data_IF_805902565322
#
_entry.id   IF_805902565322
#
_cell.length_a   1.000
_cell.length_b   1.000
_cell.length_c   1.000
_cell.angle_alpha   90.00
_cell.angle_beta   90.00
_cell.angle_gamma   90.00
#
_symmetry.space_group_name_H-M   'P 1'
#
loop_
_entity.id
_entity.type
_entity.pdbx_description
1 polymer ?
#
# COMPACT_ATOMS: atom_id res chain seq x y z
N UNK A 1 26.67 25.56 -0.15
CA UNK A 1 26.34 24.42 0.45
C UNK A 1 25.77 24.45 1.49
N UNK A 2 24.15 24.41 1.24
CA UNK A 2 23.23 23.51 2.41
C UNK A 2 23.00 22.53 3.06
N UNK A 3 23.49 21.81 4.09
CA UNK A 3 22.81 20.72 4.56
C UNK A 3 21.51 20.36 4.25
N UNK A 4 21.91 18.99 3.56
CA UNK A 4 20.39 18.82 3.98
C UNK A 4 20.13 17.74 4.88
N UNK A 5 18.83 18.22 5.47
CA UNK A 5 18.48 17.43 6.76
C UNK A 5 18.15 16.37 6.23
N UNK A 6 18.71 15.13 6.54
CA UNK A 6 18.43 13.84 6.05
C UNK A 6 17.56 13.46 6.55
N UNK A 7 16.13 12.90 6.25
CA UNK A 7 14.87 13.11 6.92
C UNK A 7 15.48 11.23 7.08
N UNK A 8 15.58 10.67 8.36
CA UNK A 8 15.76 9.47 9.05
C UNK A 8 14.27 9.14 9.09
N UNK A 9 14.49 7.68 8.08
CA UNK A 9 13.24 7.01 7.66
C UNK A 9 13.72 5.62 8.29
N UNK A 10 12.39 4.95 9.32
CA UNK A 10 12.95 3.71 9.90
C UNK A 10 12.52 2.70 8.99
N UNK A 11 12.98 1.18 8.68
CA UNK A 11 12.14 0.41 8.14
C UNK A 11 12.12 -1.05 9.19
N UNK A 12 10.78 -1.49 8.74
CA UNK A 12 10.79 -3.09 9.50
C UNK A 12 10.11 -4.07 8.17
N UNK A 13 10.85 -5.28 8.65
CA UNK A 13 10.65 -5.99 7.08
C UNK A 13 11.32 -6.32 6.04
N UNK A 14 11.20 -6.53 4.79
CA UNK A 14 11.47 -6.86 3.68
C UNK A 14 11.80 -5.33 3.13
N UNK A 15 13.10 -5.23 2.61
CA UNK A 15 13.46 -3.46 1.95
C UNK A 15 13.34 -3.65 0.45
N UNK A 16 13.43 -5.10 0.03
CA UNK A 16 13.85 -5.42 -1.31
C UNK A 16 12.32 -5.00 -1.93
N UNK A 17 11.36 -4.84 -1.33
CA UNK A 17 9.96 -4.29 -2.01
C UNK A 17 10.18 -2.59 -2.57
N UNK A 18 11.09 -2.20 -1.72
CA UNK A 18 11.28 -0.39 -2.07
C UNK A 18 12.47 -0.49 -3.30
N UNK A 19 12.72 -1.17 -4.02
CA UNK A 19 13.78 -1.36 -5.55
C UNK A 19 12.51 -1.70 -6.50
N UNK A 20 11.05 -1.75 -6.26
CA UNK A 20 10.44 -2.91 -7.48
C UNK A 20 9.24 -1.20 -7.62
N UNK A 21 8.84 -0.91 -8.53
CA UNK A 21 7.53 0.29 -8.72
C UNK A 21 6.52 0.00 -7.24
N UNK A 22 6.19 1.15 -6.92
CA UNK A 22 5.28 0.93 -5.84
C UNK A 22 4.15 1.42 -6.53
N UNK A 23 2.91 0.78 -6.18
CA UNK A 23 1.75 1.26 -5.86
C UNK A 23 1.14 1.91 -4.99
N UNK A 24 0.58 3.08 -4.87
CA UNK A 24 -0.47 3.90 -3.76
C UNK A 24 -1.80 3.20 -3.99
N UNK A 25 -2.00 2.79 -2.71
CA UNK A 25 -3.54 2.67 -2.56
C UNK A 25 -4.46 3.51 -1.39
N UNK A 26 -5.73 4.08 -2.21
CA UNK A 26 -6.18 4.59 -1.28
C UNK A 26 -7.81 4.67 -1.35
N UNK A 27 -8.28 4.14 -0.24
CA UNK A 27 -9.89 4.66 -0.03
C UNK A 27 -10.36 5.43 0.81
N UNK A 28 -12.27 5.40 0.32
CA UNK A 28 -12.38 6.27 1.45
C UNK A 28 -12.78 5.46 2.89
N UNK A 29 -12.57 6.03 3.85
CA UNK A 29 -13.39 5.39 5.17
C UNK A 29 -14.87 5.01 5.18
N UNK A 30 -15.42 5.03 4.24
CA UNK A 30 -16.74 4.92 3.68
C UNK A 30 -17.40 4.67 2.07
N UNK A 31 -17.26 3.50 2.20
CA UNK A 31 -17.39 2.77 0.73
C UNK A 31 -18.27 1.85 0.51
N UNK A 32 -19.42 1.99 -0.64
CA UNK A 32 -20.40 1.04 -1.01
C UNK A 32 -19.87 -0.33 -1.31
N UNK A 33 -20.75 -1.33 -1.32
CA UNK A 33 -19.95 -2.88 -1.16
C UNK A 33 -19.70 -3.49 -2.50
N UNK A 34 -19.78 -3.19 -3.48
CA UNK A 34 -19.38 -3.01 -4.86
C UNK A 34 -17.85 -2.98 -5.23
N UNK A 35 -17.53 -1.60 -4.56
CA UNK A 35 -16.30 -0.75 -4.47
C UNK A 35 -15.33 -2.13 -3.59
N UNK A 36 -16.09 -2.51 -2.56
CA UNK A 36 -15.06 -3.06 -1.70
C UNK A 36 -14.86 -4.53 -2.20
N UNK A 37 -15.79 -5.20 -2.84
CA UNK A 37 -15.50 -6.47 -3.21
C UNK A 37 -14.46 -6.34 -4.62
N UNK A 38 -14.88 -5.62 -5.87
CA UNK A 38 -13.85 -5.04 -6.33
C UNK A 38 -12.53 -4.44 -5.83
N UNK A 39 -11.92 -3.99 -5.42
CA UNK A 39 -11.02 -3.54 -4.59
C UNK A 39 -9.92 -4.65 -4.22
N UNK A 40 -10.82 -5.63 -3.47
CA UNK A 40 -10.37 -7.18 -3.03
C UNK A 40 -10.01 -7.76 -4.17
N UNK A 41 -10.66 -7.99 -5.37
CA UNK A 41 -10.28 -9.02 -6.73
C UNK A 41 -9.14 -7.82 -7.18
N UNK A 42 -8.49 -6.58 -6.83
CA UNK A 42 -7.59 -6.04 -6.98
C UNK A 42 -6.20 -6.20 -6.54
N UNK A 43 -6.43 -6.31 -4.88
CA UNK A 43 -5.20 -6.41 -4.13
C UNK A 43 -5.24 -7.70 -4.72
N UNK A 44 -6.07 -8.86 -4.84
CA UNK A 44 -5.15 -10.02 -5.04
C UNK A 44 -4.71 -10.17 -6.38
N UNK A 45 -5.04 -9.85 -7.13
CA UNK A 45 -4.60 -9.51 -8.47
C UNK A 45 -3.29 -9.13 -8.33
N UNK A 46 -2.82 -7.64 -8.14
CA UNK A 46 -2.05 -7.00 -7.41
C UNK A 46 -0.41 -8.24 -6.96
N UNK A 47 -0.98 -8.62 -5.63
CA UNK A 47 -0.30 -10.03 -4.72
C UNK A 47 -0.15 -10.95 -6.13
N UNK A 48 -0.84 -11.29 -6.54
CA UNK A 48 -0.29 -12.39 -7.78
C UNK A 48 0.47 -12.50 -8.86
N UNK A 49 0.63 -10.75 -9.01
CA UNK A 49 1.45 -10.20 -10.23
C UNK A 49 2.66 -9.56 -9.62
N UNK A 50 2.84 -10.00 -8.34
CA UNK A 50 3.77 -9.59 -7.09
C UNK A 50 4.42 -8.32 -7.09
N UNK A 51 3.40 -7.06 -7.36
CA UNK A 51 3.13 -5.49 -7.28
C UNK A 51 3.19 -4.74 -6.07
N UNK A 52 4.40 -4.41 -5.66
CA UNK A 52 4.21 -3.94 -4.05
C UNK A 52 3.44 -2.87 -4.03
N UNK A 53 2.31 -2.94 -2.76
CA UNK A 53 1.39 -2.03 -2.76
C UNK A 53 2.13 -1.17 -1.12
N UNK A 54 1.67 0.29 -1.72
CA UNK A 54 1.77 1.23 -0.26
C UNK A 54 0.74 1.74 0.15
N UNK A 55 0.57 1.82 1.75
CA UNK A 55 -0.62 2.59 1.60
C UNK A 55 -0.75 3.43 3.07
N UNK A 56 -1.60 3.88 3.60
CA UNK A 56 -1.63 4.65 5.13
C UNK A 56 -2.07 3.89 5.90
N UNK A 57 -2.80 3.04 5.77
CA UNK A 57 -3.64 2.34 6.88
C UNK A 57 -4.91 3.10 7.33
N UNK A 58 -5.59 4.14 6.64
CA UNK A 58 -6.58 5.08 7.22
C UNK A 58 -7.79 4.66 7.29
N UNK A 59 -8.18 3.89 6.19
CA UNK A 59 -9.44 2.85 6.06
C UNK A 59 -8.99 1.75 6.77
N UNK A 60 -10.20 0.51 6.84
CA UNK A 60 -10.66 -0.56 7.24
C UNK A 60 -10.18 -1.15 5.79
N UNK A 61 -11.03 -0.69 4.83
CA UNK A 61 -10.65 -1.06 3.18
C UNK A 61 -8.92 -1.50 3.36
N UNK A 62 -8.07 -0.12 2.93
CA UNK A 62 -6.67 -0.67 3.12
C UNK A 62 -6.43 -1.18 4.06
N UNK A 63 -6.14 -1.86 5.29
CA UNK A 63 -5.35 -2.69 6.27
C UNK A 63 -5.84 -4.33 5.27
N UNK A 64 -7.74 -4.78 5.40
CA UNK A 64 -8.02 -5.56 4.64
C UNK A 64 -6.99 -6.21 3.22
N UNK A 65 -6.74 -4.99 2.03
CA UNK A 65 -6.04 -5.16 1.04
C UNK A 65 -4.59 -5.23 1.52
N UNK A 66 -3.90 -5.11 2.57
CA UNK A 66 -2.36 -5.04 2.52
C UNK A 66 -2.52 -6.51 3.58
N UNK A 67 -3.13 -7.04 4.39
CA UNK A 67 -3.35 -8.67 5.11
C UNK A 67 -3.20 -9.39 4.19
N UNK A 68 -3.52 -9.41 3.09
CA UNK A 68 -3.95 -10.65 1.95
C UNK A 68 -2.45 -11.46 1.53
#
# INVERSE_FOLDING_TARGET
MKAEEFLRILTIGNRDLLEKPLLGLFCSGKCPGDAILKTYDLARGLREAEVPVVSGFHSAMERECLEL
#
